data_IF_075767466363
#
_entry.id   IF_075767466363
#
_cell.length_a   1.000
_cell.length_b   1.000
_cell.length_c   1.000
_cell.angle_alpha   90.00
_cell.angle_beta   90.00
_cell.angle_gamma   90.00
#
_symmetry.space_group_name_H-M   'P 1'
#
loop_
_entity.id
_entity.type
_entity.pdbx_description
1 polymer ?
#
# COMPACT_ATOMS: atom_id res chain seq x y z
N UNK A 1 17.81 -42.84 -4.69
CA UNK A 1 18.46 -41.51 -5.03
C UNK A 1 17.48 -40.42 -4.37
N UNK A 2 17.39 -39.67 -4.01
CA UNK A 2 16.35 -38.50 -3.57
C UNK A 2 16.52 -37.04 -3.66
N UNK A 3 15.51 -36.66 -4.54
CA UNK A 3 15.28 -35.19 -5.03
C UNK A 3 14.49 -34.20 -4.00
N UNK A 4 15.19 -33.30 -3.86
CA UNK A 4 14.04 -32.35 -3.14
C UNK A 4 13.85 -31.10 -3.90
N UNK A 5 12.59 -30.39 -4.20
CA UNK A 5 12.15 -29.31 -4.77
C UNK A 5 12.58 -28.00 -4.05
N UNK A 6 12.90 -27.07 -5.32
CA UNK A 6 13.75 -26.26 -4.74
C UNK A 6 13.03 -24.57 -4.94
N UNK A 7 11.36 -24.83 -4.63
CA UNK A 7 10.08 -24.10 -4.68
C UNK A 7 10.23 -23.28 -3.54
N UNK A 8 9.78 -22.24 -3.30
CA UNK A 8 9.74 -21.66 -1.90
C UNK A 8 8.56 -22.08 -1.15
N UNK A 9 8.64 -22.39 -0.22
CA UNK A 9 7.77 -22.87 0.78
C UNK A 9 7.54 -24.27 0.45
N UNK A 10 7.94 -25.24 -0.91
CA UNK A 10 7.72 -26.72 -0.61
C UNK A 10 8.53 -26.92 -0.11
N UNK A 11 8.22 -28.52 0.67
CA UNK A 11 9.04 -29.32 1.40
C UNK A 11 8.97 -31.27 0.59
N UNK A 12 8.49 -31.06 -0.86
CA UNK A 12 7.84 -32.06 -1.58
C UNK A 12 9.27 -32.82 -1.97
N UNK A 13 9.66 -34.38 -1.64
CA UNK A 13 10.96 -35.18 -1.71
C UNK A 13 10.70 -36.56 -2.82
N UNK A 14 11.24 -36.28 -3.63
CA UNK A 14 10.97 -37.72 -4.49
C UNK A 14 12.14 -38.66 -4.31
N UNK A 15 11.72 -39.58 -4.26
CA UNK A 15 12.68 -40.66 -4.11
C UNK A 15 12.43 -41.70 -5.84
N UNK A 16 13.91 -41.57 -5.91
CA UNK A 16 14.43 -42.96 -7.17
C UNK A 16 14.69 -43.95 -6.83
N UNK A 17 14.12 -44.91 -7.04
CA UNK A 17 14.81 -46.54 -6.65
C UNK A 17 15.35 -46.77 -8.01
N UNK A 18 17.17 -47.20 -7.84
CA UNK A 18 17.87 -47.19 -8.92
C UNK A 18 18.08 -49.01 -8.90
N UNK A 19 17.74 -49.56 -8.42
CA UNK A 19 17.69 -51.22 -8.39
C UNK A 19 16.43 -51.55 -9.42
N UNK A 20 15.64 -51.04 -9.77
CA UNK A 20 14.59 -51.72 -10.28
C UNK A 20 14.47 -51.29 -11.86
N UNK A 21 13.90 -52.23 -12.95
CA UNK A 21 13.83 -51.84 -14.09
C UNK A 21 13.12 -50.13 -14.58
N UNK A 22 12.47 -49.75 -13.69
CA UNK A 22 12.19 -48.16 -13.73
C UNK A 22 13.11 -47.41 -13.32
N UNK A 23 14.17 -47.78 -13.39
CA UNK A 23 15.48 -46.78 -12.70
C UNK A 23 15.50 -45.31 -13.69
N UNK A 24 15.33 -44.92 -14.74
CA UNK A 24 15.04 -43.91 -15.66
C UNK A 24 14.19 -43.10 -15.62
N UNK A 25 12.73 -43.93 -14.97
CA UNK A 25 11.29 -43.09 -14.82
C UNK A 25 11.46 -41.70 -14.26
N UNK A 26 10.95 -40.70 -14.74
CA UNK A 26 11.01 -39.29 -14.08
C UNK A 26 9.18 -38.75 -13.97
N UNK A 27 8.42 -39.72 -14.20
CA UNK A 27 7.01 -39.52 -13.90
C UNK A 27 6.77 -38.46 -12.48
N UNK A 28 6.95 -39.12 -12.02
CA UNK A 28 6.57 -38.35 -10.29
C UNK A 28 7.30 -37.35 -10.07
N UNK A 29 8.36 -37.18 -10.53
CA UNK A 29 9.69 -35.82 -10.67
C UNK A 29 8.69 -34.59 -11.58
N UNK A 30 7.91 -35.29 -12.97
CA UNK A 30 6.85 -34.58 -13.73
C UNK A 30 5.72 -33.76 -13.06
N UNK A 31 4.94 -34.43 -12.55
CA UNK A 31 3.90 -34.64 -12.27
C UNK A 31 4.43 -33.66 -10.69
N UNK A 32 5.02 -33.86 -9.82
CA UNK A 32 5.46 -32.69 -9.09
C UNK A 32 5.45 -30.63 -9.87
N UNK A 33 6.30 -30.92 -10.41
CA UNK A 33 6.70 -30.45 -11.02
C UNK A 33 5.46 -29.47 -11.68
N UNK A 34 4.92 -29.93 -12.64
CA UNK A 34 3.51 -29.29 -13.45
C UNK A 34 3.13 -28.94 -12.48
N UNK A 35 2.51 -29.25 -11.39
CA UNK A 35 1.75 -28.83 -10.21
C UNK A 35 2.60 -27.88 -9.48
N UNK A 36 3.57 -27.78 -9.15
CA UNK A 36 4.08 -27.15 -8.33
C UNK A 36 5.12 -25.84 -8.88
N UNK A 37 5.21 -25.56 -10.29
CA UNK A 37 5.86 -24.41 -10.47
C UNK A 37 5.05 -24.04 -12.00
N UNK A 38 4.24 -25.23 -12.06
CA UNK A 38 3.11 -24.86 -13.47
C UNK A 38 3.92 -25.74 -14.83
N UNK A 39 2.78 -25.82 -15.63
CA UNK A 39 3.12 -26.87 -16.79
C UNK A 39 4.15 -25.85 -18.25
N UNK A 40 4.23 -24.33 -17.78
CA UNK A 40 5.28 -23.73 -18.97
C UNK A 40 6.67 -23.94 -18.41
N UNK A 41 6.56 -23.97 -17.18
CA UNK A 41 8.25 -24.38 -16.15
C UNK A 41 8.77 -25.87 -16.84
N UNK A 42 7.96 -26.84 -16.81
CA UNK A 42 7.96 -28.01 -16.82
C UNK A 42 8.43 -28.30 -18.54
N UNK A 43 7.93 -27.92 -19.53
CA UNK A 43 8.22 -27.21 -20.85
C UNK A 43 9.27 -26.79 -21.34
N UNK A 44 9.76 -25.81 -20.11
CA UNK A 44 10.58 -25.11 -20.61
C UNK A 44 12.41 -25.89 -19.86
N UNK A 45 11.99 -26.61 -18.77
CA UNK A 45 13.33 -27.50 -18.54
C UNK A 45 13.23 -28.58 -19.25
N UNK A 46 12.29 -29.28 -20.17
CA UNK A 46 12.29 -30.43 -20.82
C UNK A 46 13.28 -30.00 -22.26
N UNK A 47 13.17 -28.44 -22.53
CA UNK A 47 13.83 -28.07 -23.61
C UNK A 47 15.18 -27.54 -22.90
N UNK A 48 15.50 -27.81 -21.80
CA UNK A 48 17.01 -27.07 -21.49
C UNK A 48 17.80 -29.03 -21.11
N UNK A 49 18.38 -28.68 -22.05
CA UNK A 49 19.48 -29.58 -22.21
C UNK A 49 20.65 -29.95 -21.09
N UNK A 50 20.82 -28.58 -20.21
CA UNK A 50 21.37 -28.71 -19.01
C UNK A 50 21.01 -27.66 -17.45
N UNK A 51 21.40 -28.82 -16.75
CA UNK A 51 20.93 -28.16 -15.65
C UNK A 51 20.93 -27.22 -14.88
N UNK A 52 22.33 -26.85 -15.17
CA UNK A 52 22.29 -25.47 -14.75
C UNK A 52 21.59 -24.35 -15.20
N UNK A 53 21.73 -24.52 -16.61
CA UNK A 53 20.49 -23.58 -17.62
C UNK A 53 19.21 -23.22 -16.61
N UNK A 54 18.63 -24.49 -16.26
CA UNK A 54 17.79 -24.84 -15.33
C UNK A 54 17.42 -23.83 -14.02
N UNK A 55 18.68 -23.87 -13.58
CA UNK A 55 18.72 -23.03 -12.10
C UNK A 55 19.05 -21.77 -12.22
N UNK A 56 20.10 -21.40 -12.86
CA UNK A 56 20.48 -19.89 -13.04
C UNK A 56 19.53 -18.98 -13.59
N UNK A 57 18.91 -19.75 -14.82
CA UNK A 57 18.17 -18.24 -16.14
C UNK A 57 16.40 -18.94 -15.36
N UNK A 58 16.13 -19.89 -15.42
CA UNK A 58 14.52 -20.19 -15.65
C UNK A 58 14.25 -20.24 -14.30
N UNK A 59 14.77 -20.68 -13.11
CA UNK A 59 13.97 -20.69 -11.83
C UNK A 59 13.77 -19.50 -11.46
N UNK A 60 15.07 -18.67 -11.61
CA UNK A 60 15.05 -16.87 -11.32
C UNK A 60 14.24 -16.08 -11.96
N UNK A 61 13.74 -16.44 -13.26
CA UNK A 61 12.85 -15.68 -13.89
C UNK A 61 11.17 -15.38 -13.51
N UNK A 62 10.87 -16.94 -13.27
CA UNK A 62 9.79 -17.54 -12.73
C UNK A 62 9.57 -16.35 -11.19
N UNK A 63 10.35 -16.41 -10.72
CA UNK A 63 10.20 -16.14 -9.16
C UNK A 63 10.42 -14.41 -9.16
N UNK A 64 10.71 -13.85 -10.51
CA UNK A 64 10.85 -12.41 -10.64
C UNK A 64 9.54 -12.09 -11.86
N UNK A 65 8.60 -12.93 -12.42
CA UNK A 65 7.67 -12.28 -13.70
C UNK A 65 6.01 -12.72 -12.71
N UNK A 66 6.55 -12.92 -11.40
CA UNK A 66 5.35 -12.89 -10.77
C UNK A 66 4.44 -11.60 -10.59
N UNK A 67 3.54 -11.16 -11.27
CA UNK A 67 2.91 -10.08 -11.89
C UNK A 67 2.48 -9.59 -10.14
N UNK A 68 2.96 -8.35 -9.84
CA UNK A 68 2.25 -7.21 -8.41
C UNK A 68 1.00 -7.65 -7.82
N UNK A 69 -0.01 -7.76 -9.37
CA UNK A 69 -1.08 -7.89 -9.06
C UNK A 69 -1.68 -9.11 -9.01
N UNK A 70 -1.31 -10.01 -9.30
CA UNK A 70 -1.15 -11.16 -8.44
C UNK A 70 -0.97 -11.39 -7.02
N UNK A 71 0.17 -10.37 -6.55
CA UNK A 71 0.67 -11.07 -4.76
C UNK A 71 -0.45 -10.04 -4.29
N UNK A 72 -1.59 -8.59 -4.89
CA UNK A 72 -2.01 -7.92 -4.64
C UNK A 72 -3.64 -8.90 -4.86
N UNK A 73 -4.21 -9.87 -5.38
CA UNK A 73 -5.15 -10.25 -5.95
C UNK A 73 -6.28 -10.18 -4.39
N UNK A 74 -7.17 -9.60 -4.63
CA UNK A 74 -8.20 -9.18 -3.67
C UNK A 74 -8.60 -10.63 -3.68
N UNK A 75 -8.87 -11.81 -2.91
CA UNK A 75 -9.69 -12.65 -2.38
C UNK A 75 -10.84 -12.32 -1.88
N UNK A 76 -11.74 -11.98 -2.46
CA UNK A 76 -13.41 -12.18 -1.93
C UNK A 76 -14.06 -10.44 -3.06
N UNK A 77 -15.52 -10.51 -2.98
CA UNK A 77 -15.53 -9.34 -3.47
C UNK A 77 -16.19 -8.31 -2.53
N UNK A 78 -15.49 -8.10 -1.69
CA UNK A 78 -15.94 -7.07 -0.72
C UNK A 78 -15.78 -5.55 -1.09
N UNK A 79 -16.50 -4.84 -0.72
CA UNK A 79 -16.38 -3.24 -1.15
C UNK A 79 -14.87 -2.45 -0.42
N UNK A 80 -14.68 -1.91 -1.29
CA UNK A 80 -13.00 -1.39 -0.82
C UNK A 80 -12.97 -0.79 0.12
N UNK A 81 -12.65 -0.95 1.45
CA UNK A 81 -12.93 -0.59 2.86
C UNK A 81 -11.13 -0.09 3.36
N UNK A 82 -11.25 1.42 3.29
CA UNK A 82 -10.22 2.09 3.71
C UNK A 82 -9.72 1.69 4.97
N UNK A 83 -8.93 1.07 5.64
CA UNK A 83 -8.75 1.09 7.29
C UNK A 83 -8.45 2.50 7.67
N UNK A 84 -9.87 3.06 8.92
CA UNK A 84 -9.53 4.07 9.55
C UNK A 84 -8.47 4.31 10.90
N UNK A 85 -7.42 3.46 10.71
CA UNK A 85 -6.88 2.85 11.71
C UNK A 85 -5.23 3.29 11.47
N UNK A 86 -4.39 3.82 12.23
CA UNK A 86 -3.22 3.99 11.95
C UNK A 86 -2.02 3.08 11.74
N UNK A 87 -1.76 2.65 10.70
CA UNK A 87 -0.47 1.07 10.43
C UNK A 87 -0.15 1.00 12.24
N UNK A 88 0.11 0.36 12.61
CA UNK A 88 1.16 -0.88 12.93
C UNK A 88 2.54 -0.37 13.02
N UNK A 89 3.39 -0.89 13.79
CA UNK A 89 4.47 -0.66 13.45
C UNK A 89 4.94 -1.43 12.60
N UNK A 90 4.12 -2.69 12.64
CA UNK A 90 4.62 -3.77 11.49
C UNK A 90 3.60 -3.55 10.35
N UNK A 91 3.03 -2.94 10.29
CA UNK A 91 1.99 -2.79 8.82
C UNK A 91 3.21 -1.68 8.54
N UNK A 92 3.77 -0.77 8.92
CA UNK A 92 4.07 0.47 8.48
C UNK A 92 5.86 -0.28 7.80
N UNK A 93 6.13 -0.88 9.06
CA UNK A 93 7.79 -1.32 8.04
C UNK A 93 7.01 -2.93 6.85
N UNK A 94 6.51 -3.31 6.75
CA UNK A 94 5.71 -3.92 5.48
C UNK A 94 5.37 -2.92 4.48
N UNK A 95 5.03 -2.15 4.81
CA UNK A 95 4.62 -1.24 3.46
C UNK A 95 5.43 -0.54 3.11
N UNK A 96 6.92 0.09 4.06
CA UNK A 96 8.13 0.55 3.52
C UNK A 96 8.92 -0.51 2.87
N UNK A 97 8.86 -1.71 3.34
CA UNK A 97 9.54 -2.94 2.61
C UNK A 97 8.50 -2.87 1.08
N UNK A 98 7.30 -3.01 0.92
CA UNK A 98 6.54 -3.20 0.03
C UNK A 98 7.11 -1.98 -1.04
N UNK A 99 6.91 -0.38 -0.54
CA UNK A 99 7.05 0.68 -1.57
C UNK A 99 8.67 0.78 -1.87
N UNK A 100 9.75 -0.31 -1.26
CA UNK A 100 10.73 -0.28 -1.90
C UNK A 100 11.24 -1.35 -2.88
N UNK A 101 10.24 -2.43 -3.01
CA UNK A 101 10.28 -3.51 -3.96
C UNK A 101 10.91 -2.62 -5.45
N UNK A 102 11.62 -3.29 -5.76
CA UNK A 102 12.21 -3.32 -7.45
C UNK A 102 13.13 -2.03 -7.30
N UNK A 103 13.00 -0.92 -6.40
CA UNK A 103 13.76 0.07 -6.42
C UNK A 103 14.45 0.44 -4.66
N UNK A 104 15.44 -0.35 -3.85
CA UNK A 104 15.64 -0.39 -2.80
C UNK A 104 16.24 1.07 -2.44
N UNK A 105 17.46 1.82 -3.39
CA UNK A 105 17.52 3.11 -2.64
C UNK A 105 16.39 4.15 -3.02
N UNK A 106 15.24 4.02 -2.95
CA UNK A 106 14.17 4.94 -3.29
C UNK A 106 13.77 5.39 -1.40
N UNK A 107 13.82 6.47 -1.80
CA UNK A 107 14.30 7.39 -0.31
C UNK A 107 12.74 7.75 -0.23
N UNK A 108 11.73 6.88 1.13
CA UNK A 108 11.03 6.91 1.75
C UNK A 108 10.75 8.00 2.52
N UNK A 109 10.09 9.25 3.14
CA UNK A 109 10.66 10.42 4.09
C UNK A 109 10.19 9.53 4.84
N UNK A 110 10.06 10.09 6.20
CA UNK A 110 10.02 9.79 7.64
C UNK A 110 8.49 10.44 8.37
N UNK A 111 7.64 9.71 8.80
CA UNK A 111 6.64 10.59 9.80
C UNK A 111 6.86 11.65 9.74
N UNK A 112 7.56 12.28 10.38
CA UNK A 112 8.41 13.46 10.87
C UNK A 112 9.07 14.64 9.64
N UNK A 113 9.30 13.91 8.60
CA UNK A 113 10.00 14.73 7.51
C UNK A 113 8.14 15.25 6.97
N UNK A 114 7.29 14.11 6.99
CA UNK A 114 6.00 14.18 5.96
C UNK A 114 5.26 15.63 6.54
N UNK A 115 5.70 15.32 8.10
CA UNK A 115 4.60 16.28 8.88
C UNK A 115 5.39 17.55 9.02
N UNK A 116 6.39 18.06 8.94
CA UNK A 116 7.25 19.31 8.79
C UNK A 116 7.03 19.74 7.61
N UNK A 117 7.17 18.95 6.47
CA UNK A 117 6.53 19.18 4.80
C UNK A 117 5.50 20.18 4.57
N UNK A 118 4.13 19.03 5.18
CA UNK A 118 2.81 19.52 5.44
C UNK A 118 2.81 20.51 6.08
N UNK A 119 3.28 20.99 7.15
CA UNK A 119 2.89 22.44 7.91
C UNK A 119 3.60 22.89 7.16
N UNK A 120 5.13 23.38 6.31
CA UNK A 120 5.25 24.33 5.67
C UNK A 120 4.47 24.28 4.60
N UNK A 121 3.86 23.41 3.51
CA UNK A 121 2.80 23.70 2.30
C UNK A 121 1.75 24.33 3.00
N UNK A 122 1.08 23.81 4.65
CA UNK A 122 -0.30 24.25 4.95
C UNK A 122 0.28 26.06 5.49
N UNK A 123 1.17 26.32 5.79
CA UNK A 123 1.50 27.56 6.27
C UNK A 123 1.62 28.56 4.97
N UNK A 124 2.05 28.04 3.81
CA UNK A 124 2.40 28.53 2.43
C UNK A 124 0.94 28.96 1.85
N UNK A 125 0.14 28.24 1.44
CA UNK A 125 -0.92 27.89 1.43
C UNK A 125 -2.16 29.09 2.36
N UNK A 126 -1.79 29.15 3.41
CA UNK A 126 -2.65 29.90 4.26
C UNK A 126 -2.24 31.35 3.62
N UNK A 127 -1.02 31.79 4.24
CA UNK A 127 -0.62 32.70 2.76
C UNK A 127 -0.95 33.00 1.96
N UNK A 128 -0.83 32.16 0.96
CA UNK A 128 -1.07 32.84 -0.39
C UNK A 128 -2.98 32.73 -0.42
N UNK A 129 -4.00 31.74 0.15
CA UNK A 129 -5.31 32.06 0.20
C UNK A 129 -5.63 33.36 0.84
N UNK A 130 -5.03 33.47 1.77
CA UNK A 130 -5.15 35.25 3.01
C UNK A 130 -4.84 36.23 1.57
N UNK A 131 -4.28 36.36 1.26
CA UNK A 131 -3.71 37.65 0.11
C UNK A 131 -4.47 37.63 -1.40
N UNK A 132 -4.72 36.52 -1.50
CA UNK A 132 -5.90 35.91 -2.41
C UNK A 132 -7.24 36.97 -1.81
N UNK A 133 -7.56 36.48 -0.51
CA UNK A 133 -8.77 37.21 -0.15
C UNK A 133 -9.04 38.41 0.03
N UNK A 134 -7.11 38.86 0.54
CA UNK A 134 -7.40 40.34 0.87
C UNK A 134 -7.48 40.92 -0.86
N UNK A 135 -6.67 40.64 -1.80
CA UNK A 135 -6.94 41.67 -3.41
C UNK A 135 -8.25 41.11 -3.66
N UNK A 136 -9.28 40.33 -3.40
CA UNK A 136 -10.47 39.91 -3.90
C UNK A 136 -11.76 40.88 -3.89
N UNK A 137 -11.70 41.15 -4.74
CA UNK A 137 -12.95 42.96 -5.67
C UNK A 137 -14.42 41.48 -4.80
N UNK A 138 -14.82 40.63 -5.11
CA UNK A 138 -15.92 40.43 -5.51
C UNK A 138 -16.63 39.93 -3.43
N UNK A 139 -17.66 39.13 -3.96
CA UNK A 139 -18.59 38.99 -2.45
C UNK A 139 -17.93 37.41 -1.90
N UNK A 140 -17.97 37.80 -0.64
CA UNK A 140 -16.98 36.36 -0.02
C UNK A 140 -18.40 35.99 1.01
N UNK A 141 -18.86 35.08 1.09
CA UNK A 141 -19.42 34.28 1.57
C UNK A 141 -18.74 33.34 2.82
N UNK A 142 -19.11 33.16 4.19
CA UNK A 142 -18.70 32.41 5.03
C UNK A 142 -19.74 31.49 5.80
N UNK A 143 -19.23 30.46 5.60
CA UNK A 143 -19.85 29.01 6.37
C UNK A 143 -19.32 28.74 7.86
N UNK A 144 -19.99 28.40 8.71
CA UNK A 144 -19.46 27.89 9.97
C UNK A 144 -20.09 26.33 9.88
N UNK A 145 -19.56 25.43 10.41
CA UNK A 145 -20.08 24.08 10.99
C UNK A 145 -19.62 23.98 11.89
N UNK A 146 -20.45 23.37 13.11
CA UNK A 146 -20.03 22.95 14.43
C UNK A 146 -20.56 21.85 14.96
N UNK A 147 -20.04 21.04 15.23
CA UNK A 147 -20.14 19.49 15.50
C UNK A 147 -19.63 19.21 16.56
N UNK A 148 -20.04 17.78 17.56
CA UNK A 148 -19.59 16.99 18.23
C UNK A 148 -19.10 15.59 17.47
N UNK A 149 -17.43 15.36 17.34
CA UNK A 149 -17.28 13.84 17.49
C UNK A 149 -17.68 13.17 17.93
N UNK A 150 -17.65 11.72 17.85
CA UNK A 150 -18.25 10.31 18.66
C UNK A 150 -17.05 10.32 19.71
N UNK A 151 -15.93 10.91 19.86
CA UNK A 151 -14.80 11.37 21.21
C UNK A 151 -15.71 12.29 22.27
N UNK A 152 -16.60 13.08 22.16
CA UNK A 152 -17.18 13.51 22.47
C UNK A 152 -16.04 15.10 22.75
N UNK A 153 -15.84 15.36 21.60
CA UNK A 153 -14.45 16.91 21.01
C UNK A 153 -15.80 17.73 20.13
N UNK A 154 -15.70 18.75 20.54
CA UNK A 154 -16.41 19.86 19.86
C UNK A 154 -15.53 20.03 18.54
N UNK A 155 -15.90 20.70 17.59
CA UNK A 155 -15.36 20.98 16.13
C UNK A 155 -15.62 22.11 15.90
N UNK A 156 -15.39 23.06 15.29
CA UNK A 156 -15.83 23.84 14.42
C UNK A 156 -15.25 24.40 13.31
N UNK A 157 -15.48 23.90 12.04
CA UNK A 157 -15.09 24.44 10.04
C UNK A 157 -15.40 25.41 10.26
N UNK A 158 -14.72 26.56 9.31
CA UNK A 158 -14.95 27.42 8.45
C UNK A 158 -14.67 27.16 7.06
N UNK A 159 -15.68 27.22 6.56
CA UNK A 159 -15.52 27.39 4.78
C UNK A 159 -15.71 28.47 4.64
N UNK A 160 -15.23 29.46 3.03
CA UNK A 160 -15.39 29.92 2.20
C UNK A 160 -16.54 29.78 0.76
N UNK A 161 -17.43 30.48 0.64
CA UNK A 161 -17.43 30.50 -0.94
C UNK A 161 -17.80 31.85 -1.55
N UNK A 162 -16.80 31.81 -2.85
CA UNK A 162 -16.78 32.76 -3.67
C UNK A 162 -17.24 32.59 -5.15
N UNK A 163 -17.59 33.17 -5.82
CA UNK A 163 -17.27 33.27 -7.13
C UNK A 163 -15.86 33.67 -7.47
N UNK A 164 -15.23 32.91 -8.74
CA UNK A 164 -13.80 33.05 -9.80
C UNK A 164 -14.52 32.15 -11.04
N UNK A 165 -14.36 33.64 -11.79
CA UNK A 165 -14.34 33.46 -12.85
C UNK A 165 -15.92 32.79 -13.51
N UNK A 166 -16.47 33.23 -12.95
CA UNK A 166 -18.49 32.37 -13.11
C UNK A 166 -18.41 31.46 -12.56
N UNK A 167 -17.83 30.23 -12.22
CA UNK A 167 -18.13 29.69 -10.43
C UNK A 167 -17.73 29.30 -9.46
N UNK A 168 -18.24 29.16 -8.65
CA UNK A 168 -18.62 28.60 -7.59
C UNK A 168 -17.10 28.04 -6.69
N UNK A 169 -16.31 28.81 -6.59
CA UNK A 169 -15.21 28.31 -5.84
C UNK A 169 -15.95 28.32 -4.16
N UNK A 170 -15.38 26.80 -3.75
CA UNK A 170 -15.82 26.44 -2.01
C UNK A 170 -14.51 26.03 -1.38
N UNK A 171 -13.69 26.72 -0.38
CA UNK A 171 -13.07 25.87 0.11
C UNK A 171 -13.22 25.99 1.39
N UNK A 172 -12.64 24.84 2.43
CA UNK A 172 -12.39 25.15 3.96
C UNK A 172 -11.23 25.86 4.05
N UNK A 173 -11.20 26.68 5.01
CA UNK A 173 -10.19 27.34 5.49
C UNK A 173 -9.12 26.87 7.18
N UNK A 174 -10.36 27.00 7.73
CA UNK A 174 -9.68 25.87 9.22
C UNK A 174 -10.65 24.56 9.56
N UNK A 175 -10.43 23.95 10.53
CA UNK A 175 -10.80 23.18 11.36
C UNK A 175 -10.70 23.38 12.69
N UNK A 176 -11.09 23.73 13.55
CA UNK A 176 -10.60 24.27 15.46
C UNK A 176 -11.27 23.21 15.94
N UNK A 177 -10.58 22.29 17.17
CA UNK A 177 -11.19 21.90 18.31
C UNK A 177 -11.58 23.35 19.11
N UNK A 178 -12.84 22.84 19.65
CA UNK A 178 -13.09 24.21 20.96
C UNK A 178 -12.71 23.46 22.07
N UNK A 179 -12.36 24.46 22.48
CA UNK A 179 -11.54 24.12 24.15
C UNK A 179 -13.42 23.84 25.23
N UNK A 180 -12.65 22.82 26.16
CA UNK A 180 -13.60 22.67 27.08
C UNK A 180 -13.86 23.98 28.05
N UNK A 181 -15.29 24.48 27.83
CA UNK A 181 -15.65 25.38 29.25
C UNK A 181 -15.97 24.52 30.46
N UNK A 182 -15.01 24.73 31.43
CA UNK A 182 -14.85 24.42 32.57
C UNK A 182 -15.42 25.21 33.31
N UNK A 183 -17.08 25.03 33.34
CA UNK A 183 -18.37 25.67 34.44
C UNK A 183 -17.35 26.13 35.69
N UNK A 184 -16.55 27.10 35.65
CA UNK A 184 -16.70 27.88 37.13
C UNK A 184 -17.82 28.49 37.73
N UNK A 185 -18.43 27.89 38.42
CA UNK A 185 -20.06 28.48 38.65
C UNK A 185 -19.20 29.35 40.15
N UNK A 186 -19.45 30.72 39.46
CA UNK A 186 -19.78 31.42 40.84
C UNK A 186 -20.98 31.71 41.21
N UNK A 187 -20.89 30.85 42.64
CA UNK A 187 -22.10 30.96 43.20
C UNK A 187 -21.73 32.81 43.92
N UNK A 188 -22.73 33.18 43.30
CA UNK A 188 -23.00 34.41 44.41
C UNK A 188 -23.96 34.21 45.64
#
# INVERSE_FOLDING_TARGET
HEFKCCARGCKATIRRFLDKKDARSTSNMRKHVKSCWGPEVLMATDDAKDANKVRLKIVPSILRDGSITVAFERKGKGKVTYPHRQHTRLETKCFQSLMKTGRPEYYIPSRATVLRDMRLVFARTRNCIAKMLEEYDGKVNFTTDAWMAPNHRAFIAFSIHLEHKGELLTMPLDIIEVARVSATYFCT
#
